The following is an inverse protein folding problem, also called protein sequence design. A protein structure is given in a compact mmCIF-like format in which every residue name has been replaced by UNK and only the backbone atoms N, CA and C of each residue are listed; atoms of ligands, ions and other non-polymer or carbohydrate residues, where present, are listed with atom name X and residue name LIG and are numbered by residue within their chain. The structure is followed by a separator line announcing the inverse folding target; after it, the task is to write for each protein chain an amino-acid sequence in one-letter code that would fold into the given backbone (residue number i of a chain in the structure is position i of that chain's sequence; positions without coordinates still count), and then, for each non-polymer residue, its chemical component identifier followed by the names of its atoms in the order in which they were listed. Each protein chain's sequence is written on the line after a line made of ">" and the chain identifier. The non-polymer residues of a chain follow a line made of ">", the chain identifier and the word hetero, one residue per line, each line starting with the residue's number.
data_IF_349406080121
#
_entry.id   IF_349406080121
#
_cell.length_a   1.000
_cell.length_b   1.000
_cell.length_c   1.000
_cell.angle_alpha   90.00
_cell.angle_beta   90.00
_cell.angle_gamma   90.00
#
_symmetry.space_group_name_H-M   'P 1'
#
loop_
_entity.id
_entity.type
_entity.pdbx_description
1 polymer ?
#
# COMPACT_ATOMS: atom_id res chain seq x y z
N UNK A 1 8.86 -17.14 0.40
CA UNK A 1 8.68 -17.64 -1.24
C UNK A 1 7.54 -17.31 -1.40
N UNK A 2 6.59 -17.33 -1.35
CA UNK A 2 5.04 -16.78 -2.13
C UNK A 2 4.97 -15.40 -1.55
N UNK A 3 5.22 -14.46 -0.64
CA UNK A 3 5.48 -13.20 -0.51
C UNK A 3 6.34 -12.52 -1.54
N UNK A 4 7.74 -13.11 -1.96
CA UNK A 4 8.56 -12.25 -3.29
C UNK A 4 8.11 -12.86 -4.17
N UNK A 5 7.28 -13.80 -4.65
CA UNK A 5 6.44 -13.71 -6.09
C UNK A 5 4.78 -12.44 -5.74
N UNK A 6 4.54 -12.41 -5.13
CA UNK A 6 3.09 -11.58 -4.68
C UNK A 6 3.72 -10.41 -4.42
N UNK A 7 4.89 -9.90 -4.20
CA UNK A 7 5.27 -8.84 -4.22
C UNK A 7 6.04 -8.01 -5.28
N UNK A 8 6.75 -8.96 -5.90
CA UNK A 8 7.08 -9.10 -7.61
C UNK A 8 5.82 -8.64 -8.36
N UNK A 9 4.66 -9.53 -8.37
CA UNK A 9 3.27 -9.29 -9.20
C UNK A 9 2.90 -8.28 -8.96
N UNK A 10 2.67 -7.58 -7.42
CA UNK A 10 2.10 -6.45 -7.56
C UNK A 10 3.07 -4.77 -7.71
N UNK A 11 4.71 -5.45 -7.69
CA UNK A 11 5.22 -3.86 -8.84
C UNK A 11 4.95 -4.08 -10.17
N UNK A 12 4.86 -5.49 -10.74
CA UNK A 12 4.56 -5.56 -12.19
C UNK A 12 3.49 -5.04 -12.27
N UNK A 13 2.44 -4.94 -11.53
CA UNK A 13 0.79 -4.27 -11.71
C UNK A 13 0.83 -2.87 -11.72
N UNK A 14 1.58 -2.37 -10.88
CA UNK A 14 2.03 -0.93 -10.21
C UNK A 14 2.73 -0.49 -12.05
N UNK A 15 3.39 -1.08 -12.31
CA UNK A 15 4.14 -1.27 -13.50
C UNK A 15 3.16 -0.83 -15.11
N UNK A 16 2.02 -1.77 -15.20
CA UNK A 16 1.12 -2.00 -15.52
C UNK A 16 0.22 -0.94 -15.69
N UNK A 17 -0.08 -0.30 -14.44
CA UNK A 17 -1.08 0.80 -14.49
C UNK A 17 -0.69 2.17 -14.88
N UNK A 18 0.92 2.46 -14.52
CA UNK A 18 1.58 3.11 -15.49
C UNK A 18 1.55 3.07 -16.69
N UNK A 19 1.86 1.91 -17.50
CA UNK A 19 1.74 1.79 -18.63
C UNK A 19 0.31 1.94 -19.56
N UNK A 20 -0.53 1.80 -18.58
CA UNK A 20 -2.27 1.77 -19.40
C UNK A 20 -2.62 3.45 -19.70
N UNK A 21 -2.18 3.86 -18.11
CA UNK A 21 -2.60 5.16 -17.91
C UNK A 21 -1.73 5.97 -19.13
N UNK A 22 -0.74 6.49 -19.57
CA UNK A 22 -0.04 6.51 -20.07
C UNK A 22 -0.03 6.34 -21.49
N UNK A 23 -0.60 5.27 -21.82
CA UNK A 23 -0.66 4.75 -23.17
C UNK A 23 -2.17 5.09 -23.77
N UNK A 24 -3.00 4.81 -23.00
CA UNK A 24 -4.72 5.39 -23.13
C UNK A 24 -4.83 6.87 -23.53
N UNK A 25 -3.37 7.75 -23.22
CA UNK A 25 -3.93 9.18 -23.43
C UNK A 25 -5.08 9.58 -22.70
N UNK A 26 -5.37 9.15 -21.45
CA UNK A 26 -6.77 9.85 -21.32
C UNK A 26 -6.41 10.51 -19.95
N UNK A 27 -6.50 11.65 -20.12
CA UNK A 27 -6.46 12.96 -19.17
C UNK A 27 -6.69 12.61 -17.89
N UNK A 28 -8.00 12.17 -17.78
CA UNK A 28 -8.15 11.77 -15.96
C UNK A 28 -7.17 10.84 -15.46
N UNK A 29 -6.80 9.70 -16.38
CA UNK A 29 -5.90 9.16 -15.47
C UNK A 29 -4.40 9.26 -15.21
N UNK A 30 -4.22 10.21 -16.90
CA UNK A 30 -2.77 10.58 -16.27
C UNK A 30 -2.39 11.00 -15.37
N UNK A 31 -3.16 12.43 -14.90
CA UNK A 31 -3.51 12.88 -13.98
C UNK A 31 -3.66 12.93 -12.30
N UNK A 32 -4.36 11.86 -12.79
CA UNK A 32 -4.24 10.99 -11.39
C UNK A 32 -2.74 10.54 -10.77
N UNK A 33 -2.45 9.79 -11.43
CA UNK A 33 -0.52 9.56 -11.44
C UNK A 33 0.29 10.39 -11.23
N UNK A 34 0.29 11.83 -12.24
CA UNK A 34 1.09 12.44 -11.83
C UNK A 34 0.88 13.02 -10.73
N UNK A 35 -0.40 13.70 -10.34
CA UNK A 35 -0.64 13.95 -8.74
C UNK A 35 -0.12 12.90 -7.86
N UNK A 36 0.02 11.95 -7.79
CA UNK A 36 0.69 11.02 -6.60
C UNK A 36 1.80 10.70 -7.06
N UNK A 37 2.66 10.95 -7.99
CA UNK A 37 4.30 10.48 -7.88
C UNK A 37 4.94 11.62 -7.91
N UNK A 38 4.43 12.57 -8.82
CA UNK A 38 5.31 14.03 -9.51
C UNK A 38 4.39 15.26 -9.16
N UNK A 39 2.97 15.44 -8.02
CA UNK A 39 2.66 16.30 -7.80
C UNK A 39 1.84 17.07 -9.39
N UNK A 40 0.71 17.48 -8.71
CA UNK A 40 0.20 18.79 -9.79
C UNK A 40 -0.62 20.04 -9.24
N UNK A 41 -0.12 21.09 -10.03
CA UNK A 41 -0.17 22.31 -9.58
C UNK A 41 0.24 22.75 -8.53
N UNK A 42 1.39 22.56 -7.78
CA UNK A 42 1.78 23.08 -6.72
C UNK A 42 1.60 22.23 -5.28
N UNK A 43 0.75 20.87 -5.79
CA UNK A 43 0.31 20.25 -4.51
C UNK A 43 0.87 19.16 -4.62
N UNK A 44 2.14 18.55 -3.88
CA UNK A 44 2.94 17.34 -3.47
C UNK A 44 2.60 16.28 -2.34
N UNK A 45 1.81 17.14 -1.56
CA UNK A 45 1.58 16.45 -0.28
C UNK A 45 1.61 15.00 0.07
N UNK A 46 1.79 14.33 -1.23
CA UNK A 46 1.57 12.79 -0.94
C UNK A 46 2.62 12.15 -1.83
N UNK A 47 3.46 12.82 -2.62
CA UNK A 47 4.58 12.23 -3.18
C UNK A 47 5.92 12.03 -2.49
N UNK A 48 5.76 12.09 -1.43
CA UNK A 48 6.75 11.99 -0.43
C UNK A 48 6.33 10.23 0.01
N UNK A 49 5.39 10.34 0.32
CA UNK A 49 4.68 8.84 0.97
C UNK A 49 4.98 8.31 -0.21
N UNK A 50 4.46 8.54 -1.47
CA UNK A 50 4.35 7.24 -2.62
C UNK A 50 5.30 6.76 -2.86
N UNK A 51 6.49 7.79 -2.94
CA UNK A 51 7.82 7.71 -3.40
C UNK A 51 8.95 6.54 -2.26
N UNK A 52 8.39 6.87 -0.72
CA UNK A 52 8.65 5.97 0.49
C UNK A 52 8.04 4.77 0.00
N UNK A 53 6.86 4.89 -0.14
CA UNK A 53 6.27 3.27 -0.51
C UNK A 53 7.15 2.70 -1.54
N UNK A 54 7.17 3.34 -2.82
CA UNK A 54 7.98 2.52 -3.53
C UNK A 54 9.62 2.32 -3.09
N UNK A 55 10.35 2.90 -2.80
CA UNK A 55 11.30 2.62 -2.25
C UNK A 55 11.80 1.50 -1.18
N UNK A 56 11.08 1.39 -0.41
CA UNK A 56 10.49 0.67 0.98
C UNK A 56 10.04 -0.95 0.45
N UNK A 57 8.83 -0.82 -0.48
CA UNK A 57 8.79 -1.99 -1.20
C UNK A 57 9.62 -2.86 -2.13
N UNK A 58 10.24 -1.83 -3.20
CA UNK A 58 11.46 -2.44 -3.75
C UNK A 58 12.63 -2.89 -3.12
N UNK A 59 12.73 -2.48 -2.03
CA UNK A 59 14.17 -2.77 -1.04
C UNK A 59 13.55 -3.89 -0.45
N UNK A 60 12.14 -3.86 -0.46
CA UNK A 60 11.81 -5.32 0.63
C UNK A 60 11.77 -6.35 -0.37
N UNK A 61 11.02 -6.40 -1.68
CA UNK A 61 11.31 -7.19 -3.16
C UNK A 61 12.43 -7.78 -2.98
N UNK A 62 13.90 -6.97 -2.61
CA UNK A 62 15.00 -7.17 -3.21
C UNK A 62 15.48 -7.69 -2.23
N UNK A 63 15.49 -7.80 -0.84
CA UNK A 63 16.07 -8.35 0.58
C UNK A 63 15.31 -9.92 0.19
N UNK A 64 13.84 -9.95 0.05
CA UNK A 64 13.17 -11.01 -0.13
C UNK A 64 13.33 -12.22 -1.69
N UNK A 65 14.22 -11.28 -2.40
CA UNK A 65 15.03 -12.00 -3.53
C UNK A 65 16.71 -12.78 -3.43
N UNK A 66 17.11 -12.18 -2.26
CA UNK A 66 18.62 -12.56 -2.19
C UNK A 66 18.29 -13.45 -0.84
N UNK A 67 18.68 -14.94 -1.16
CA UNK A 67 18.54 -15.88 0.03
C UNK A 67 19.20 -15.50 1.29
N UNK A 68 20.43 -15.07 0.90
CA UNK A 68 21.30 -14.88 1.83
C UNK A 68 20.71 -13.66 3.14
N UNK A 69 19.60 -12.82 2.59
CA UNK A 69 19.34 -12.28 3.54
C UNK A 69 17.82 -12.57 4.57
N UNK A 70 17.25 -13.50 3.39
CA UNK A 70 16.34 -14.41 3.64
C UNK A 70 16.72 -15.45 4.93
N UNK A 71 17.67 -15.61 5.21
CA UNK A 71 18.18 -16.67 6.45
C UNK A 71 18.25 -16.13 7.59
N UNK A 72 18.11 -14.77 7.81
CA UNK A 72 18.07 -14.06 9.34
C UNK A 72 17.13 -13.70 9.20
N UNK A 73 16.25 -13.99 10.35
CA UNK A 73 15.36 -13.75 10.89
C UNK A 73 14.87 -12.39 10.78
N UNK A 74 15.80 -11.46 11.40
CA UNK A 74 15.56 -9.99 11.59
C UNK A 74 15.57 -9.54 10.15
N UNK A 75 15.95 -9.45 9.19
CA UNK A 75 16.05 -9.16 7.75
C UNK A 75 14.55 -10.04 7.16
N UNK A 76 14.05 -10.62 7.62
CA UNK A 76 12.98 -10.93 7.11
C UNK A 76 11.71 -10.60 7.66
N UNK A 77 11.60 -10.74 8.84
CA UNK A 77 10.80 -9.38 9.58
C UNK A 77 10.50 -8.28 8.78
N UNK A 78 11.68 -7.42 9.21
CA UNK A 78 11.53 -6.16 8.25
C UNK A 78 11.44 -6.17 6.57
N UNK A 79 11.81 -7.24 6.03
CA UNK A 79 11.29 -6.96 4.42
C UNK A 79 9.69 -7.25 4.55
N UNK A 80 8.79 -8.12 4.97
CA UNK A 80 7.78 -8.88 5.29
C UNK A 80 6.85 -7.47 5.60
N UNK A 81 7.19 -7.22 7.03
CA UNK A 81 6.11 -5.75 7.18
C UNK A 81 6.43 -4.42 6.61
N UNK A 82 8.00 -4.18 5.77
CA UNK A 82 8.17 -2.88 4.99
C UNK A 82 7.58 -3.33 3.91
N UNK A 83 7.25 -4.85 3.05
CA UNK A 83 6.34 -5.07 1.92
C UNK A 83 4.82 -4.85 2.34
N UNK A 84 4.23 -5.27 3.07
CA UNK A 84 2.90 -4.89 3.74
C UNK A 84 2.83 -3.17 3.63
N UNK A 85 3.57 -2.58 4.37
CA UNK A 85 3.17 -1.11 4.82
C UNK A 85 3.76 -0.35 3.46
N UNK A 86 4.17 -0.96 2.80
CA UNK A 86 4.06 -0.76 0.91
C UNK A 86 3.18 -0.75 0.22
N UNK A 87 2.19 -2.02 0.18
CA UNK A 87 1.01 -2.25 -0.51
C UNK A 87 -0.01 -1.66 -0.37
N UNK A 88 0.07 -1.34 1.55
CA UNK A 88 -1.09 -0.60 2.37
C UNK A 88 -1.39 0.84 1.59
N UNK A 89 0.39 1.48 1.76
CA UNK A 89 0.07 2.78 1.47
C UNK A 89 -0.32 3.11 -0.52
N UNK A 90 0.79 2.32 -1.38
CA UNK A 90 0.24 2.11 -2.43
C UNK A 90 -1.28 1.93 -3.12
N UNK A 91 -1.85 0.66 -2.46
CA UNK A 91 -3.47 0.42 -2.52
C UNK A 91 -4.26 1.01 -1.88
N UNK A 92 -4.11 0.96 -0.42
CA UNK A 92 -4.57 2.00 0.53
C UNK A 92 -4.92 3.05 0.55
N UNK A 93 -4.13 4.06 0.91
CA UNK A 93 -3.90 5.65 0.38
C UNK A 93 -3.99 5.84 -0.62
N UNK A 94 -3.33 5.61 -1.67
CA UNK A 94 -2.99 6.04 -2.93
C UNK A 94 -3.94 6.02 -4.29
N UNK A 95 -4.59 4.76 -3.81
CA UNK A 95 -5.74 4.25 -4.84
C UNK A 95 -7.06 5.57 -4.42
N UNK A 96 -7.47 5.58 -2.68
CA UNK A 96 -7.97 6.20 -2.71
C UNK A 96 -8.00 7.96 -2.75
N UNK A 97 -7.22 8.00 -3.14
CA UNK A 97 -6.87 9.43 -2.96
C UNK A 97 -6.65 9.91 -5.16
N UNK A 98 -5.97 9.17 -5.42
CA UNK A 98 -5.96 8.99 -6.45
C UNK A 98 -6.82 8.91 -7.46
N UNK A 99 -8.18 7.51 -7.15
CA UNK A 99 -9.33 7.89 -7.47
C UNK A 99 -10.53 8.92 -7.18
N UNK A 100 -9.95 10.05 -6.17
CA UNK A 100 -11.08 10.94 -6.06
C UNK A 100 -10.69 12.34 -6.64
N UNK A 101 -9.07 12.03 -6.73
CA UNK A 101 -8.38 13.40 -7.66
C UNK A 101 -7.28 13.07 -8.72
N UNK A 102 -7.93 13.58 -10.05
CA UNK A 102 -8.47 15.24 -10.35
C UNK A 102 -9.63 14.85 -9.93
N UNK A 103 -10.39 15.82 -9.65
CA UNK A 103 -12.25 15.56 -10.06
C UNK A 103 -12.62 15.81 -11.10
N UNK A 104 -13.54 15.72 -12.36
CA UNK A 104 -13.99 16.05 -13.52
C UNK A 104 -13.95 17.58 -13.68
N UNK A 105 -13.83 18.54 -12.78
CA UNK A 105 -13.52 19.83 -13.35
C UNK A 105 -12.14 20.22 -13.46
N UNK A 106 -11.23 18.92 -13.01
CA UNK A 106 -9.87 18.97 -12.78
C UNK A 106 -9.53 20.30 -11.55
N UNK A 107 -10.28 20.13 -10.60
CA UNK A 107 -9.84 21.02 -9.00
C UNK A 107 -9.74 19.64 -8.38
N UNK A 108 -8.01 20.22 -7.97
CA UNK A 108 -7.63 19.48 -6.70
C UNK A 108 -8.05 19.93 -5.98
N UNK A 109 -8.82 19.17 -4.41
CA UNK A 109 -8.96 18.92 -3.43
C UNK A 109 -8.22 18.43 -2.67
N UNK A 110 -7.62 19.79 -1.69
CA UNK A 110 -6.72 18.87 -0.49
C UNK A 110 -7.30 18.32 0.00
N UNK A 111 -7.35 17.07 0.86
CA UNK A 111 -7.85 15.79 1.63
C UNK A 111 -6.86 16.18 2.82
N UNK A 112 -7.12 16.21 3.73
CA UNK A 112 -6.44 16.26 5.28
C UNK A 112 -7.52 15.39 5.95
N UNK A 113 -7.17 14.05 6.74
CA UNK A 113 -8.27 13.39 7.00
C UNK A 113 -8.45 13.98 8.65
N UNK A 114 -10.02 14.25 8.96
CA UNK A 114 -10.58 14.38 9.94
C UNK A 114 -9.93 13.60 11.36
N UNK A 115 -9.73 14.50 12.75
CA UNK A 115 -9.97 13.15 13.76
C UNK A 115 -10.87 12.19 14.02
N UNK A 116 -12.41 12.56 13.38
CA UNK A 116 -13.43 11.51 13.18
C UNK A 116 -12.79 10.55 12.32
N UNK A 117 -12.73 10.94 11.51
CA UNK A 117 -12.38 9.73 10.02
C UNK A 117 -11.08 8.46 10.82
N UNK A 118 -10.21 9.52 11.57
CA UNK A 118 -9.11 8.84 12.00
C UNK A 118 -9.38 7.89 13.32
N UNK A 119 -10.46 8.38 13.61
CA UNK A 119 -10.69 7.43 14.77
C UNK A 119 -12.03 6.25 14.33
N UNK A 120 -12.59 6.57 13.26
CA UNK A 120 -13.17 5.75 13.04
C UNK A 120 -12.30 4.56 12.00
N UNK A 121 -11.19 4.67 11.32
CA UNK A 121 -10.24 4.16 10.99
C UNK A 121 -9.75 3.09 12.14
N UNK A 122 -8.82 3.86 13.42
CA UNK A 122 -8.17 2.79 14.12
C UNK A 122 -9.74 2.25 15.24
N UNK A 123 -11.03 2.20 15.21
CA UNK A 123 -11.92 1.39 15.62
C UNK A 123 -11.88 0.45 14.90
N UNK A 124 -11.93 0.04 13.23
CA UNK A 124 -12.33 -0.60 12.37
C UNK A 124 -10.94 -1.94 12.98
N UNK A 125 -9.71 -1.03 12.86
CA UNK A 125 -8.50 -2.03 12.90
C UNK A 125 -8.36 -2.51 14.54
N UNK A 126 -9.00 -1.65 15.75
CA UNK A 126 -9.71 -2.37 16.58
C UNK A 126 -10.38 -3.70 16.51
N UNK A 127 -11.25 -3.45 16.01
CA UNK A 127 -12.43 -4.31 16.38
C UNK A 127 -12.00 -6.05 15.38
N UNK A 128 -11.24 -5.67 14.15
CA UNK A 128 -10.40 -6.56 13.41
C UNK A 128 -9.77 -7.66 14.06
N UNK A 129 -8.55 -6.81 15.04
CA UNK A 129 -7.69 -7.29 15.55
C UNK A 129 -8.48 -8.08 17.12
N UNK A 130 -9.42 -7.40 17.60
CA UNK A 130 -10.31 -8.18 18.31
C UNK A 130 -11.11 -9.55 18.05
N UNK A 131 -11.71 -9.37 17.07
CA UNK A 131 -12.18 -10.69 16.02
C UNK A 131 -10.73 -11.70 15.73
N UNK A 132 -9.74 -11.52 15.32
CA UNK A 132 -8.77 -12.21 15.00
C UNK A 132 -7.80 -12.77 16.28
N UNK A 133 -8.32 -12.23 17.66
CA UNK A 133 -7.66 -12.46 18.80
C UNK A 133 -8.82 -13.65 19.13
N UNK A 134 -10.22 -13.19 19.14
CA UNK A 134 -11.08 -14.41 19.92
C UNK A 134 -11.34 -15.44 18.84
N UNK A 135 -10.82 -15.66 17.30
CA UNK A 135 -10.78 -16.65 16.71
C UNK A 135 -9.51 -17.26 16.71
N UNK A 136 -8.67 -16.78 17.18
CA UNK A 136 -6.89 -17.16 16.99
C UNK A 136 -6.92 -18.38 18.58
N UNK A 137 -8.02 -17.50 19.17
CA UNK A 137 -7.64 -18.64 20.79
C UNK A 137 -8.56 -19.89 20.73
N UNK A 138 -9.75 -19.68 19.66
CA UNK A 138 -10.44 -21.01 19.04
C UNK A 138 -10.40 -21.68 18.62
N UNK A 139 -9.49 -21.37 17.85
CA UNK A 139 -8.80 -21.95 16.87
C UNK A 139 -7.53 -23.39 17.35
N UNK A 140 -6.42 -22.06 18.32
CA UNK A 140 -5.49 -22.48 19.31
C UNK A 140 -6.13 -24.01 19.99
N UNK A 141 -7.59 -23.94 20.69
CA UNK A 141 -7.72 -24.80 21.58
C UNK A 141 -8.28 -26.10 20.93
N UNK A 142 -8.91 -25.77 19.75
CA UNK A 142 -9.58 -27.05 18.93
C UNK A 142 -8.28 -27.89 18.39
N UNK A 143 -6.73 -27.23 18.41
CA UNK A 143 -5.71 -27.63 17.74
C UNK A 143 -4.86 -28.56 19.07
N UNK A 144 -4.91 -27.84 20.38
CA UNK A 144 -4.66 -28.74 21.52
C UNK A 144 -5.38 -29.66 21.76
N UNK A 145 -6.72 -30.09 21.53
CA UNK A 145 -7.30 -31.59 21.99
C UNK A 145 -7.35 -32.27 20.84
N UNK A 146 -6.96 -31.96 19.57
CA UNK A 146 -6.91 -32.94 18.54
C UNK A 146 -5.00 -33.36 18.62
#
# INVERSE_FOLDING_TARGET
>A
VIAAYAGIANFFLLGMEFFTAFYSNVPAHMHSLQYLYFGLHGQAQFVPWMWLSLVVGLGAVAVLLVPSLRCRTSWLIAACSGLVVSIWIDKGVGLIIGGFNPTPFEHIVRYAPTVTEISVALGIWAIGLLLLTMLLKVAVAVKTDS
#
